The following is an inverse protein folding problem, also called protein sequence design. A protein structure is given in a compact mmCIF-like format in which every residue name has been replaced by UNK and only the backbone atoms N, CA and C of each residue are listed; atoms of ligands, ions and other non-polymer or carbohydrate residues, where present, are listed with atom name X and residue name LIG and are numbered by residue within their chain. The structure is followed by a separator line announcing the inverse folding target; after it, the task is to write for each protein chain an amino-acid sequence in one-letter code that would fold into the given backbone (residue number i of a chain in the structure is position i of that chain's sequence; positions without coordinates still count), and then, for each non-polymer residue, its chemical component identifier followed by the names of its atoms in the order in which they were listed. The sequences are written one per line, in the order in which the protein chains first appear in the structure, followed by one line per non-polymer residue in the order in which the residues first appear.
data_IF_309519890354
#
_entry.id   IF_309519890354
#
_cell.length_a   1.000
_cell.length_b   1.000
_cell.length_c   1.000
_cell.angle_alpha   90.00
_cell.angle_beta   90.00
_cell.angle_gamma   90.00
#
_symmetry.space_group_name_H-M   'P 1'
#
loop_
_entity.id
_entity.type
_entity.pdbx_description
1 polymer ?
#
# COMPACT_ATOMS: atom_id res chain seq x y z
N UNK A 1 -33.93 39.91 -37.78
CA UNK A 1 -32.69 40.81 -36.76
C UNK A 1 -32.69 39.56 -34.88
N UNK A 2 -32.16 38.75 -35.33
CA UNK A 2 -31.00 38.61 -34.89
C UNK A 2 -30.32 37.89 -33.68
N UNK A 3 -30.15 36.67 -33.52
CA UNK A 3 -29.56 35.51 -32.38
C UNK A 3 -28.51 36.12 -31.78
N UNK A 4 -27.85 35.56 -30.62
CA UNK A 4 -26.91 35.60 -29.84
C UNK A 4 -26.63 35.06 -28.85
N UNK A 5 -27.38 33.35 -28.77
CA UNK A 5 -26.42 32.95 -27.61
C UNK A 5 -25.23 32.58 -27.83
N UNK A 6 -24.28 32.22 -26.83
CA UNK A 6 -22.54 31.92 -27.23
C UNK A 6 -22.45 30.84 -26.28
N UNK A 7 -22.41 29.68 -26.79
CA UNK A 7 -21.96 28.11 -26.12
C UNK A 7 -20.19 28.65 -26.51
N UNK A 8 -19.53 27.96 -25.87
CA UNK A 8 -17.36 27.80 -26.61
C UNK A 8 -17.28 26.05 -26.51
N UNK A 9 -17.35 25.43 -27.33
CA UNK A 9 -16.98 24.40 -27.57
C UNK A 9 -15.66 24.48 -28.53
N UNK A 10 -14.49 24.15 -27.71
CA UNK A 10 -13.12 23.87 -28.15
C UNK A 10 -12.74 22.70 -29.54
N UNK A 11 -12.96 23.51 -30.44
CA UNK A 11 -12.57 22.42 -31.56
C UNK A 11 -10.90 22.36 -32.01
N UNK A 12 -10.37 21.32 -31.93
CA UNK A 12 -8.94 20.78 -31.68
C UNK A 12 -8.96 20.97 -33.50
N UNK A 13 -7.49 20.92 -33.92
CA UNK A 13 -7.44 21.85 -35.11
C UNK A 13 -6.64 20.40 -35.87
N UNK A 14 -6.82 19.73 -36.78
CA UNK A 14 -5.55 19.41 -37.48
C UNK A 14 -4.71 19.90 -38.43
N UNK A 15 -4.12 19.50 -38.54
CA UNK A 15 -3.12 20.43 -39.56
C UNK A 15 -2.54 19.52 -40.90
N UNK A 16 -3.12 19.29 -41.88
CA UNK A 16 -2.63 18.72 -42.82
C UNK A 16 -1.43 17.87 -43.32
N UNK A 17 -1.56 16.89 -43.70
CA UNK A 17 -0.55 15.72 -44.63
C UNK A 17 0.22 16.71 -46.09
N UNK A 18 1.45 16.58 -46.15
CA UNK A 18 1.77 16.56 -47.37
C UNK A 18 2.59 15.77 -47.70
N UNK A 19 2.32 15.13 -48.71
CA UNK A 19 2.49 13.77 -50.26
C UNK A 19 4.05 14.32 -50.01
N UNK A 20 5.04 13.78 -50.13
CA UNK A 20 6.09 14.11 -50.92
C UNK A 20 6.25 12.93 -51.73
N UNK A 21 6.59 12.37 -53.17
CA UNK A 21 7.02 11.46 -54.04
C UNK A 21 8.41 11.65 -54.47
N UNK A 22 8.98 11.19 -53.91
CA UNK A 22 10.46 10.74 -54.16
C UNK A 22 10.50 10.23 -55.77
N UNK A 23 11.54 10.81 -56.47
CA UNK A 23 11.99 10.47 -57.65
C UNK A 23 13.26 9.33 -57.49
N UNK A 24 12.96 8.37 -57.93
CA UNK A 24 14.54 7.26 -58.08
C UNK A 24 15.21 7.57 -58.55
N UNK A 25 16.93 7.45 -58.67
CA UNK A 25 17.77 7.83 -58.76
C UNK A 25 18.57 7.14 -58.45
N UNK A 26 19.15 5.83 -58.68
CA UNK A 26 19.65 4.89 -58.72
C UNK A 26 21.41 5.23 -58.63
N UNK A 27 22.11 4.73 -57.29
CA UNK A 27 23.08 5.69 -56.86
C UNK A 27 24.21 4.18 -56.11
N UNK A 28 24.88 3.41 -56.74
CA UNK A 28 25.80 2.46 -56.83
C UNK A 28 26.30 2.27 -55.16
N UNK A 29 26.51 1.43 -54.94
CA UNK A 29 26.39 0.63 -53.39
C UNK A 29 28.24 0.45 -53.12
N UNK A 30 28.72 1.67 -52.69
CA UNK A 30 30.23 1.55 -52.08
C UNK A 30 30.00 0.69 -50.26
N UNK A 31 30.93 0.35 -50.39
CA UNK A 31 30.91 -0.59 -48.56
C UNK A 31 31.09 0.58 -47.72
N UNK A 32 30.43 -0.38 -46.77
CA UNK A 32 31.07 0.60 -45.79
C UNK A 32 32.42 0.06 -44.73
N UNK A 33 33.03 1.34 -44.14
CA UNK A 33 34.19 1.48 -43.61
C UNK A 33 33.86 1.13 -42.08
N UNK A 34 35.04 0.26 -41.64
CA UNK A 34 35.30 -0.26 -40.28
C UNK A 34 34.52 0.84 -39.08
N UNK A 35 34.46 2.20 -39.17
CA UNK A 35 34.63 3.25 -38.73
C UNK A 35 33.24 3.74 -38.00
N UNK A 36 31.97 2.85 -37.89
CA UNK A 36 30.79 3.23 -37.39
C UNK A 36 30.01 2.11 -36.12
N UNK A 37 30.87 1.27 -35.54
CA UNK A 37 30.75 0.09 -35.08
C UNK A 37 31.27 0.81 -33.62
N UNK A 38 32.07 2.15 -33.30
CA UNK A 38 32.46 2.53 -31.90
C UNK A 38 31.07 3.79 -31.38
N UNK A 39 30.83 4.81 -32.21
CA UNK A 39 29.82 5.64 -32.02
C UNK A 39 28.08 5.03 -31.74
N UNK A 40 27.88 3.84 -31.94
CA UNK A 40 26.64 3.53 -31.82
C UNK A 40 26.74 2.30 -30.28
N UNK A 41 27.65 2.06 -29.93
CA UNK A 41 28.08 1.37 -28.65
C UNK A 41 28.10 2.71 -27.42
N UNK A 42 28.25 3.89 -27.58
CA UNK A 42 28.41 4.91 -26.78
C UNK A 42 27.16 5.45 -26.19
N UNK A 43 26.05 5.66 -27.32
CA UNK A 43 24.89 5.89 -26.91
C UNK A 43 23.68 5.28 -25.91
N UNK A 44 24.20 3.65 -26.47
CA UNK A 44 23.82 2.75 -25.75
C UNK A 44 24.30 2.56 -24.08
N UNK A 45 25.35 2.83 -23.83
CA UNK A 45 25.42 2.93 -22.57
C UNK A 45 25.00 4.15 -21.58
N UNK A 46 24.82 4.98 -22.46
CA UNK A 46 24.50 6.35 -21.56
C UNK A 46 22.49 6.36 -21.35
N UNK A 47 21.93 5.87 -22.47
CA UNK A 47 21.04 4.95 -22.07
C UNK A 47 20.33 4.34 -20.81
N UNK A 48 21.18 3.72 -20.55
CA UNK A 48 20.95 2.48 -19.48
C UNK A 48 20.87 3.17 -17.80
N UNK A 49 21.43 4.30 -17.71
CA UNK A 49 21.82 4.45 -16.54
C UNK A 49 20.54 5.66 -15.83
N UNK A 50 19.59 6.17 -17.12
CA UNK A 50 18.64 6.99 -16.26
C UNK A 50 17.37 6.32 -16.22
N UNK A 51 17.36 5.05 -15.78
CA UNK A 51 16.03 4.52 -14.89
C UNK A 51 16.47 3.70 -13.72
N UNK A 52 16.13 4.72 -12.67
CA UNK A 52 16.22 4.27 -11.08
C UNK A 52 15.84 6.02 -10.24
N UNK A 53 14.48 6.52 -10.59
CA UNK A 53 13.99 7.76 -10.38
C UNK A 53 13.41 6.43 -8.91
N UNK A 54 14.32 6.31 -7.83
CA UNK A 54 13.54 5.48 -6.35
C UNK A 54 13.04 6.96 -5.88
N UNK A 55 11.97 6.63 -5.81
CA UNK A 55 10.71 7.70 -5.30
C UNK A 55 11.12 7.59 -3.73
N UNK A 56 12.13 8.76 -3.15
CA UNK A 56 12.36 8.83 -2.16
C UNK A 56 11.01 9.62 -1.23
N UNK A 57 10.42 8.42 -0.73
CA UNK A 57 9.67 9.27 0.31
C UNK A 57 10.62 10.02 1.37
N UNK A 58 10.05 11.02 2.02
CA UNK A 58 11.23 11.75 3.06
C UNK A 58 10.56 11.26 4.47
N UNK A 59 9.90 10.75 4.48
CA UNK A 59 9.71 9.85 6.07
C UNK A 59 8.74 8.21 5.76
N UNK A 60 10.23 7.94 6.29
CA UNK A 60 10.18 6.24 6.24
C UNK A 60 9.39 5.64 7.98
N UNK A 61 8.82 4.37 7.87
CA UNK A 61 8.60 4.39 9.17
C UNK A 61 8.77 2.71 8.86
N UNK A 62 9.35 2.85 10.16
CA UNK A 62 9.94 1.21 10.36
C UNK A 62 9.03 0.78 11.03
N UNK A 63 9.06 -0.48 10.34
CA UNK A 63 7.85 -1.78 9.92
C UNK A 63 6.81 -1.25 9.38
N UNK A 64 5.65 -2.28 8.97
CA UNK A 64 4.20 -1.96 8.16
C UNK A 64 3.45 -2.01 9.22
N UNK A 65 3.19 -2.43 10.67
CA UNK A 65 2.12 -2.36 11.90
C UNK A 65 3.09 -2.13 13.03
N UNK A 66 1.69 -2.58 14.20
CA UNK A 66 2.13 -2.40 14.83
C UNK A 66 1.30 -3.16 16.15
N UNK A 67 1.88 -3.51 16.75
CA UNK A 67 1.58 -4.86 18.21
C UNK A 67 1.42 -3.74 19.21
N UNK A 68 0.45 -3.69 20.07
CA UNK A 68 0.39 -3.07 21.25
C UNK A 68 -0.08 -4.29 22.60
N UNK A 69 0.69 -5.29 22.68
CA UNK A 69 0.66 -6.04 23.69
C UNK A 69 0.31 -5.25 24.96
N UNK A 70 -1.32 -5.85 25.36
CA UNK A 70 -2.12 -5.83 27.36
C UNK A 70 -0.88 -5.83 27.69
N UNK A 71 -1.08 -4.38 28.91
CA UNK A 71 0.38 -4.33 29.77
C UNK A 71 1.71 -4.06 29.44
N UNK A 72 1.46 -3.46 28.50
CA UNK A 72 2.94 -3.27 27.99
C UNK A 72 3.10 -1.59 28.25
N UNK A 73 3.51 -0.74 28.62
CA UNK A 73 3.91 0.50 29.33
C UNK A 73 3.61 1.40 28.31
N UNK A 74 4.25 1.16 27.00
CA UNK A 74 4.31 2.10 25.39
C UNK A 74 4.59 1.18 24.80
N UNK A 75 4.38 1.53 23.49
CA UNK A 75 5.15 1.31 22.27
C UNK A 75 5.62 1.87 21.11
N UNK A 76 7.07 2.05 21.32
CA UNK A 76 7.94 2.54 20.59
C UNK A 76 7.77 2.09 18.82
N UNK A 77 7.46 3.32 17.39
CA UNK A 77 7.31 2.89 16.34
C UNK A 77 8.53 4.33 16.25
N UNK A 78 9.60 3.88 15.50
CA UNK A 78 10.93 4.48 14.97
C UNK A 78 10.12 5.22 13.67
N UNK A 79 10.89 6.11 12.99
CA UNK A 79 10.90 6.68 12.20
C UNK A 79 12.07 7.42 11.35
N UNK A 80 12.39 7.42 10.27
CA UNK A 80 13.53 7.99 9.40
C UNK A 80 12.92 8.92 8.43
N UNK A 81 13.67 10.34 8.09
CA UNK A 81 13.46 11.33 7.42
C UNK A 81 14.73 10.70 6.70
N UNK A 82 14.62 9.70 5.42
CA UNK A 82 15.17 9.51 3.94
C UNK A 82 15.38 10.82 3.07
N UNK A 83 14.62 12.01 3.39
CA UNK A 83 14.72 12.96 1.93
C UNK A 83 15.90 13.93 2.55
N UNK A 84 15.62 14.78 1.50
CA UNK A 84 17.41 15.92 1.51
C UNK A 84 16.97 17.04 1.92
N UNK A 85 15.00 17.23 2.43
CA UNK A 85 14.40 18.60 3.62
C UNK A 85 14.33 17.76 4.66
N UNK A 86 13.83 18.82 5.55
CA UNK A 86 13.25 18.94 6.89
C UNK A 86 11.66 18.41 6.38
N UNK A 87 11.11 17.19 7.34
CA UNK A 87 9.77 17.13 6.98
C UNK A 87 8.77 17.26 8.38
N UNK A 88 7.47 17.99 8.05
CA UNK A 88 6.56 18.30 9.65
C UNK A 88 6.17 16.77 9.23
N UNK A 89 5.99 16.18 10.33
CA UNK A 89 5.06 14.87 10.71
C UNK A 89 3.84 15.12 11.50
N UNK A 90 3.31 14.82 11.20
CA UNK A 90 1.83 14.55 11.87
C UNK A 90 1.59 13.12 11.88
N UNK A 91 0.98 12.52 13.23
CA UNK A 91 0.90 11.20 14.22
C UNK A 91 -0.62 11.39 14.96
N UNK A 92 -1.67 10.42 14.22
CA UNK A 92 -2.65 10.13 14.91
C UNK A 92 -3.05 9.05 15.39
N UNK A 93 -3.88 7.89 15.86
CA UNK A 93 -4.74 6.87 15.86
C UNK A 93 -6.03 7.03 15.69
N UNK A 94 -6.38 5.97 14.39
CA UNK A 94 -7.75 5.99 14.23
C UNK A 94 -8.81 4.52 14.26
N UNK A 95 -9.69 4.82 14.55
CA UNK A 95 -10.91 3.52 14.30
C UNK A 95 -11.15 3.03 13.72
N UNK A 96 -10.70 2.80 12.43
CA UNK A 96 -11.29 2.58 10.86
C UNK A 96 -11.58 3.23 9.72
N UNK A 97 -11.73 4.63 10.60
CA UNK A 97 -12.23 5.66 9.31
C UNK A 97 -11.77 6.43 9.26
N UNK A 98 -11.06 6.44 8.14
CA UNK A 98 -10.30 6.97 7.42
C UNK A 98 -10.19 8.23 7.16
N UNK A 99 -11.62 8.97 6.47
CA UNK A 99 -11.70 10.08 6.44
C UNK A 99 -12.34 10.90 7.92
N UNK A 100 -12.46 10.25 9.22
CA UNK A 100 -12.98 10.85 10.51
C UNK A 100 -11.62 11.86 10.12
N UNK A 101 -11.76 13.11 10.88
CA UNK A 101 -10.73 13.85 12.03
C UNK A 101 -10.42 13.15 12.95
N UNK A 102 -9.32 13.72 13.84
CA UNK A 102 -9.21 13.40 15.27
C UNK A 102 -9.79 13.86 15.64
N UNK A 103 -10.22 14.85 15.70
CA UNK A 103 -11.63 15.33 17.03
C UNK A 103 -12.59 14.44 16.95
N UNK A 104 -13.13 13.17 16.23
CA UNK A 104 -14.56 12.55 15.65
C UNK A 104 -13.75 11.14 16.39
N UNK A 105 -12.14 11.58 16.88
CA UNK A 105 -11.94 9.80 16.76
C UNK A 105 -12.27 9.46 18.23
N UNK A 106 -12.22 8.36 18.70
CA UNK A 106 -12.39 7.98 20.03
C UNK A 106 -11.97 6.39 20.42
N UNK A 107 -10.48 6.42 20.75
CA UNK A 107 -9.85 5.52 20.91
C UNK A 107 -9.18 5.49 22.29
N UNK A 108 -8.88 4.12 22.43
CA UNK A 108 -8.29 4.54 23.88
C UNK A 108 -6.95 4.13 23.94
N UNK A 109 -6.03 4.86 22.76
CA UNK A 109 -4.44 5.54 22.74
C UNK A 109 -4.56 6.96 22.71
N UNK A 110 -3.24 6.95 23.08
CA UNK A 110 -2.79 8.27 22.82
C UNK A 110 -1.21 8.12 22.38
N UNK A 111 -0.74 9.28 21.81
CA UNK A 111 0.71 9.03 20.97
C UNK A 111 1.22 10.18 20.99
N UNK A 112 3.11 10.10 21.06
CA UNK A 112 3.87 11.48 21.67
C UNK A 112 4.91 11.08 20.63
N UNK A 113 5.37 12.05 19.83
CA UNK A 113 4.49 13.94 19.73
C UNK A 113 4.06 13.86 18.58
N UNK A 114 2.82 13.62 19.08
CA UNK A 114 1.97 14.20 17.55
C UNK A 114 2.06 15.07 16.29
N UNK A 115 2.82 16.30 16.55
CA UNK A 115 3.36 16.79 15.92
C UNK A 115 5.17 17.08 16.09
N UNK A 116 5.76 16.73 14.90
CA UNK A 116 7.21 17.31 15.07
C UNK A 116 8.21 17.64 13.82
N UNK A 117 8.91 18.12 13.76
CA UNK A 117 9.64 18.56 12.47
C UNK A 117 10.90 17.60 12.34
N UNK A 118 11.00 16.73 11.49
CA UNK A 118 12.57 15.78 11.31
C UNK A 118 13.48 16.35 10.22
N UNK A 119 14.34 16.55 10.86
CA UNK A 119 15.61 17.14 10.05
C UNK A 119 16.12 15.74 8.95
N UNK A 120 16.39 16.35 7.95
CA UNK A 120 16.96 15.38 6.84
C UNK A 120 18.12 14.39 7.39
N UNK A 121 17.60 12.74 7.13
CA UNK A 121 18.77 11.99 7.60
C UNK A 121 18.94 11.52 9.47
N UNK A 122 17.85 12.47 10.01
CA UNK A 122 17.47 12.20 11.78
C UNK A 122 16.05 10.97 11.67
N UNK A 123 16.29 10.53 12.93
CA UNK A 123 15.01 9.72 13.17
C UNK A 123 14.20 10.03 14.46
N UNK A 124 12.59 10.09 14.00
CA UNK A 124 12.05 10.21 15.11
C UNK A 124 11.47 8.93 15.85
N UNK A 125 11.36 9.07 17.09
CA UNK A 125 10.00 8.20 17.95
C UNK A 125 9.06 8.49 18.11
N UNK A 126 7.94 7.80 17.47
CA UNK A 126 6.56 7.82 18.25
C UNK A 126 6.46 7.11 18.98
N UNK A 127 6.06 7.13 20.36
CA UNK A 127 5.73 6.16 21.40
C UNK A 127 4.27 6.39 22.08
N UNK A 128 3.45 5.38 21.71
CA UNK A 128 2.12 5.17 21.63
C UNK A 128 1.89 4.31 23.52
N UNK A 129 0.53 4.97 23.90
CA UNK A 129 0.00 4.33 25.07
C UNK A 129 -1.14 3.74 25.14
N UNK A 130 -1.36 2.76 26.00
CA UNK A 130 -3.29 2.51 25.96
C UNK A 130 -3.36 3.09 27.17
N UNK A 131 -4.63 4.03 27.08
CA UNK A 131 -5.67 4.59 28.07
C UNK A 131 -6.21 4.03 28.77
N UNK A 132 -5.58 3.26 30.21
CA UNK A 132 -6.52 2.85 31.24
C UNK A 132 -7.89 3.52 31.49
N UNK A 133 -8.93 3.33 31.29
CA UNK A 133 -9.98 4.17 31.18
C UNK A 133 -10.65 4.80 30.39
N UNK A 134 -10.39 4.45 29.39
CA UNK A 134 -10.69 4.92 27.59
C UNK A 134 -11.82 3.91 27.59
N UNK A 135 -12.41 3.69 25.94
CA UNK A 135 -13.71 2.70 25.95
C UNK A 135 -13.04 1.39 26.26
N UNK A 136 -13.48 0.25 26.76
CA UNK A 136 -13.20 -0.89 27.01
C UNK A 136 -12.93 -1.66 26.06
N UNK A 137 -11.54 -2.40 26.05
CA UNK A 137 -11.32 -3.84 24.27
C UNK A 137 -11.98 -4.68 25.25
N UNK A 138 -12.57 -5.70 24.23
CA UNK A 138 -12.54 -6.82 24.04
C UNK A 138 -11.13 -7.61 24.71
N UNK A 139 -11.40 -8.45 25.45
CA UNK A 139 -10.10 -9.37 26.38
C UNK A 139 -10.20 -10.81 25.78
N UNK A 140 -11.05 -11.25 25.01
CA UNK A 140 -11.22 -12.36 24.38
C UNK A 140 -10.43 -12.66 23.01
N UNK A 141 -10.22 -11.59 22.23
CA UNK A 141 -9.87 -11.23 20.95
C UNK A 141 -8.92 -9.85 21.06
N UNK A 142 -8.13 -9.94 19.66
CA UNK A 142 -7.64 -8.65 19.45
C UNK A 142 -8.31 -8.01 18.80
N UNK A 143 -8.20 -6.41 18.67
CA UNK A 143 -9.16 -5.11 18.56
C UNK A 143 -7.98 -4.50 17.23
N UNK A 144 -8.59 -4.06 16.37
CA UNK A 144 -8.22 -3.16 15.65
C UNK A 144 -8.01 -1.49 15.43
N UNK A 145 -7.01 -0.75 15.32
CA UNK A 145 -7.15 0.51 15.10
C UNK A 145 -5.75 0.98 13.82
N UNK A 146 -5.63 2.35 13.64
CA UNK A 146 -4.89 2.25 12.69
C UNK A 146 -3.89 3.66 12.87
N UNK A 147 -3.00 3.63 12.66
CA UNK A 147 -1.52 4.56 12.99
C UNK A 147 -1.43 5.61 11.65
N UNK A 148 -1.74 6.70 11.75
CA UNK A 148 -1.53 7.15 10.52
C UNK A 148 -0.51 8.45 10.73
N UNK A 149 0.49 8.24 9.71
CA UNK A 149 1.58 9.52 9.58
C UNK A 149 1.89 10.29 8.50
N UNK A 150 1.43 11.18 8.73
CA UNK A 150 1.35 12.05 7.92
C UNK A 150 2.94 12.73 7.63
N UNK A 151 3.52 12.88 6.67
CA UNK A 151 4.21 13.81 5.91
C UNK A 151 4.30 14.99 5.36
N UNK A 152 4.44 16.12 5.35
CA UNK A 152 4.51 17.28 4.93
C UNK A 152 6.05 18.15 4.95
N UNK A 153 6.14 17.67 3.47
CA UNK A 153 7.14 18.77 3.36
C UNK A 153 7.46 20.21 3.55
N UNK A 154 8.28 21.36 3.39
CA UNK A 154 8.49 22.82 3.68
C UNK A 154 7.71 22.86 2.26
N UNK A 155 6.87 24.19 2.21
CA UNK A 155 6.66 25.04 1.20
C UNK A 155 8.06 25.26 0.48
N UNK A 156 8.00 25.38 -0.76
CA UNK A 156 9.23 26.10 -1.84
C UNK A 156 9.36 27.27 -1.65
N UNK A 157 10.39 27.91 -1.00
CA UNK A 157 10.07 29.29 -0.97
C UNK A 157 10.53 29.57 -2.81
N UNK A 158 9.60 30.13 -3.66
CA UNK A 158 9.63 30.57 -5.24
C UNK A 158 9.89 31.80 -5.40
N UNK A 159 10.89 32.86 -4.43
CA UNK A 159 10.96 33.99 -5.31
C UNK A 159 10.63 33.75 -7.16
N UNK A 160 9.85 34.59 -7.24
CA UNK A 160 9.36 35.01 -8.64
C UNK A 160 9.07 33.73 -10.05
N UNK A 161 8.20 34.04 -10.29
CA UNK A 161 8.38 33.89 -12.14
C UNK A 161 8.10 31.67 -12.44
N UNK A 162 8.20 30.62 -11.18
CA UNK A 162 8.43 29.62 -11.41
C UNK A 162 6.71 28.90 -11.29
N UNK A 163 6.33 28.96 -12.26
CA UNK A 163 5.17 27.97 -12.53
C UNK A 163 3.87 27.54 -11.53
N UNK A 164 3.19 26.75 -11.86
CA UNK A 164 2.60 26.04 -10.94
C UNK A 164 3.23 24.65 -10.23
N UNK A 165 3.24 25.16 -8.97
CA UNK A 165 3.80 24.18 -7.93
C UNK A 165 3.41 23.19 -7.65
N UNK A 166 3.38 21.82 -7.95
CA UNK A 166 2.26 20.46 -7.23
C UNK A 166 3.13 20.21 -5.73
N UNK A 167 3.00 20.36 -4.49
CA UNK A 167 2.98 20.15 -3.88
C UNK A 167 2.33 18.59 -3.06
N UNK A 168 3.37 17.71 -2.72
CA UNK A 168 2.64 15.95 -2.44
C UNK A 168 2.80 16.00 -0.95
N UNK A 169 1.47 15.48 0.00
CA UNK A 169 1.85 14.82 1.30
C UNK A 169 2.05 13.86 1.10
N UNK A 170 2.30 12.82 1.46
CA UNK A 170 2.33 11.45 2.27
C UNK A 170 1.50 10.87 3.21
N UNK A 171 0.55 10.27 3.44
CA UNK A 171 -0.31 9.47 5.10
C UNK A 171 0.19 8.16 4.42
N UNK A 172 0.86 7.46 5.18
CA UNK A 172 1.34 6.22 5.64
C UNK A 172 0.25 6.12 7.00
N UNK A 173 -0.67 4.76 6.87
CA UNK A 173 -1.50 4.18 7.48
C UNK A 173 -1.72 2.91 7.66
N UNK A 174 -0.70 2.59 8.83
CA UNK A 174 -0.26 0.69 9.75
C UNK A 174 -1.54 0.56 10.55
N UNK A 175 -1.64 -0.76 10.44
CA UNK A 175 -2.47 -1.38 11.13
C UNK A 175 -1.93 -1.07 12.18
N UNK A 176 -2.75 -1.10 13.83
CA UNK A 176 -2.29 -0.89 15.30
C UNK A 176 -3.19 -1.82 15.90
N UNK A 177 -2.72 -3.20 16.36
CA UNK A 177 -3.44 -4.00 17.12
C UNK A 177 -3.27 -4.23 18.38
N UNK A 178 -4.50 -4.43 19.28
CA UNK A 178 -4.14 -4.59 20.47
C UNK A 178 -4.75 -5.63 20.89
N UNK A 179 -3.75 -6.13 21.80
CA UNK A 179 -3.58 -7.57 21.54
C UNK A 179 -3.67 -8.14 23.31
N UNK A 180 -4.70 -8.43 24.34
CA UNK A 180 -4.91 -9.09 24.99
C UNK A 180 -4.08 -9.78 25.87
N UNK A 181 -3.82 -10.20 27.15
CA UNK A 181 -3.44 -10.94 27.62
C UNK A 181 -3.78 -12.40 27.66
N UNK A 182 -3.34 -13.84 27.37
CA UNK A 182 -3.74 -14.99 27.58
C UNK A 182 -4.71 -15.44 26.70
N UNK A 183 -4.84 -14.69 25.45
CA UNK A 183 -5.26 -15.58 24.21
C UNK A 183 -4.46 -16.66 23.66
N UNK A 184 -5.56 -17.68 23.60
CA UNK A 184 -5.71 -19.06 23.21
C UNK A 184 -4.47 -19.23 21.53
N UNK A 185 -3.29 -20.30 21.79
CA UNK A 185 -2.59 -20.11 19.86
C UNK A 185 -1.79 -18.36 20.11
N UNK A 186 -1.60 -18.13 18.94
CA UNK A 186 -0.43 -17.55 18.35
C UNK A 186 -0.78 -16.51 17.01
N UNK A 187 -0.28 -15.32 16.90
CA UNK A 187 -0.59 -14.62 15.26
C UNK A 187 -0.11 -15.54 14.34
N UNK A 188 1.08 -16.01 14.52
CA UNK A 188 1.92 -16.55 13.81
C UNK A 188 1.40 -17.75 13.46
N UNK A 189 0.74 -18.70 14.14
CA UNK A 189 -0.32 -19.87 14.18
C UNK A 189 -1.77 -19.54 13.38
N UNK A 190 -2.03 -18.68 13.43
CA UNK A 190 -3.44 -18.45 13.34
C UNK A 190 -4.03 -18.49 11.86
N UNK A 191 -2.82 -17.78 10.74
CA UNK A 191 -3.30 -18.28 9.56
C UNK A 191 -3.23 -20.06 9.07
N UNK A 192 -2.69 -20.86 9.68
CA UNK A 192 -3.42 -22.35 9.39
C UNK A 192 -4.34 -22.76 10.07
N UNK A 193 -5.08 -22.28 10.84
CA UNK A 193 -6.01 -22.24 11.62
C UNK A 193 -7.59 -21.83 10.76
N UNK A 194 -7.00 -21.14 9.59
CA UNK A 194 -8.61 -20.76 8.64
C UNK A 194 -9.24 -22.21 8.72
N UNK A 195 -10.59 -21.78 8.15
CA UNK A 195 -11.16 -22.69 7.61
C UNK A 195 -11.67 -22.45 6.73
N UNK A 196 -11.96 -23.22 5.37
CA UNK A 196 -12.55 -23.33 4.09
C UNK A 196 -13.93 -23.74 3.98
N UNK A 197 -15.02 -23.23 3.24
CA UNK A 197 -16.43 -24.00 3.24
C UNK A 197 -16.65 -23.59 1.94
N UNK A 198 -16.94 -24.46 0.91
CA UNK A 198 -18.17 -24.24 0.44
C UNK A 198 -19.29 -24.00 0.73
N UNK A 199 -19.98 -23.11 0.29
CA UNK A 199 -21.45 -23.06 0.38
C UNK A 199 -22.17 -22.81 -0.46
N UNK A 200 -23.50 -22.47 -0.94
CA UNK A 200 -24.79 -22.64 -1.84
C UNK A 200 -24.56 -21.79 -3.11
N UNK A 201 -24.90 -21.98 -4.19
CA UNK A 201 -24.67 -20.37 -5.30
C UNK A 201 -23.39 -20.26 -5.59
N UNK A 202 -22.23 -21.22 -5.37
CA UNK A 202 -21.20 -21.17 -6.27
C UNK A 202 -20.13 -20.32 -5.06
N UNK A 203 -19.88 -20.22 -3.79
CA UNK A 203 -19.69 -19.24 -2.65
C UNK A 203 -18.21 -19.95 -1.81
N UNK A 204 -17.68 -19.56 -1.23
CA UNK A 204 -16.99 -20.11 -0.57
C UNK A 204 -16.60 -18.97 0.73
N UNK A 205 -16.94 -19.60 1.84
CA UNK A 205 -16.63 -19.39 2.99
C UNK A 205 -15.01 -19.43 3.55
N UNK A 206 -14.62 -18.33 4.24
CA UNK A 206 -13.38 -18.36 5.06
C UNK A 206 -13.03 -17.50 5.88
N UNK A 207 -13.39 -18.60 7.23
CA UNK A 207 -13.95 -18.82 8.20
C UNK A 207 -12.37 -18.66 9.29
N UNK A 208 -12.30 -17.87 10.30
CA UNK A 208 -11.05 -17.28 11.23
C UNK A 208 -11.51 -17.90 12.96
N UNK A 209 -11.54 -18.87 13.03
CA UNK A 209 -11.96 -19.26 14.40
C UNK A 209 -11.13 -18.87 15.18
N UNK A 210 -9.36 -18.10 15.09
CA UNK A 210 -8.57 -17.84 16.20
C UNK A 210 -9.14 -16.41 16.66
N UNK A 211 -8.25 -16.09 17.97
CA UNK A 211 -8.57 -15.05 18.23
C UNK A 211 -8.39 -13.43 17.87
N UNK A 212 -6.93 -14.20 16.37
CA UNK A 212 -6.09 -12.79 15.72
C UNK A 212 -6.67 -12.26 14.82
N UNK A 213 -6.39 -11.31 14.43
CA UNK A 213 -6.84 -10.73 12.50
C UNK A 213 -5.33 -11.48 12.06
N UNK A 214 -6.38 -12.28 10.91
CA UNK A 214 -5.40 -12.64 9.75
C UNK A 214 -5.06 -12.19 8.55
N UNK A 215 -4.36 -11.44 7.96
CA UNK A 215 -4.02 -10.27 7.37
C UNK A 215 -3.43 -11.32 5.96
N UNK A 216 -4.59 -11.43 5.31
CA UNK A 216 -3.89 -12.17 3.55
C UNK A 216 -3.61 -11.58 2.65
N UNK A 217 -2.39 -11.35 2.23
CA UNK A 217 -1.71 -10.37 1.13
C UNK A 217 -2.53 -11.12 -0.20
N UNK A 218 -2.74 -12.57 -0.28
CA UNK A 218 -3.41 -13.24 -1.36
C UNK A 218 -4.13 -14.67 -1.07
N UNK A 219 -5.15 -14.97 -1.92
CA UNK A 219 -5.66 -15.95 -1.54
C UNK A 219 -6.28 -16.72 -3.02
N UNK A 220 -6.26 -17.75 -3.53
CA UNK A 220 -6.34 -18.22 -4.97
C UNK A 220 -6.68 -19.53 -4.75
N UNK A 221 -6.83 -20.22 -6.00
CA UNK A 221 -7.56 -21.30 -6.17
C UNK A 221 -6.87 -21.85 -7.94
N UNK A 222 -7.02 -23.00 -8.10
CA UNK A 222 -6.31 -23.77 -9.45
C UNK A 222 -4.60 -23.54 -9.24
N UNK A 223 -4.18 -24.20 -10.27
CA UNK A 223 -2.54 -24.42 -10.64
C UNK A 223 -1.63 -22.91 -10.78
N UNK A 224 -0.57 -23.00 -9.38
CA UNK A 224 0.20 -22.27 -9.32
C UNK A 224 0.57 -20.97 -10.07
N UNK A 225 1.11 -21.31 -11.20
CA UNK A 225 1.53 -20.59 -12.23
C UNK A 225 0.34 -20.19 -12.84
N UNK A 226 -0.67 -20.52 -13.08
CA UNK A 226 -1.58 -19.72 -13.29
C UNK A 226 -2.97 -20.16 -12.68
N UNK A 227 -3.46 -19.81 -11.62
CA UNK A 227 -4.49 -19.93 -10.64
C UNK A 227 -5.86 -19.19 -11.64
N UNK A 228 -6.87 -20.00 -11.32
CA UNK A 228 -8.36 -20.33 -11.77
C UNK A 228 -8.83 -18.85 -11.58
N UNK A 229 -8.58 -18.86 -10.12
CA UNK A 229 -9.52 -17.22 -9.52
C UNK A 229 -8.28 -16.95 -8.17
N UNK A 230 -8.22 -15.62 -8.60
CA UNK A 230 -7.18 -14.96 -7.65
C UNK A 230 -7.97 -13.93 -6.64
N UNK A 231 -8.27 -13.71 -5.43
CA UNK A 231 -8.71 -12.77 -4.51
C UNK A 231 -8.03 -11.59 -4.13
N UNK A 232 -8.41 -10.35 -3.92
CA UNK A 232 -7.55 -9.21 -3.55
C UNK A 232 -7.22 -9.55 -2.06
N UNK A 233 -5.87 -8.94 -1.32
CA UNK A 233 -5.64 -8.73 -0.44
C UNK A 233 -7.05 -8.67 0.75
N UNK A 234 -6.75 -9.17 2.09
CA UNK A 234 -8.58 -9.21 2.34
C UNK A 234 -7.78 -9.36 4.10
N UNK A 235 -8.87 -8.82 5.14
CA UNK A 235 -8.21 -9.29 6.71
C UNK A 235 -9.66 -9.80 7.26
N UNK A 236 -9.18 -10.98 7.74
CA UNK A 236 -10.50 -12.02 8.34
C UNK A 236 -10.04 -11.70 9.87
N UNK A 237 -11.04 -10.89 10.69
CA UNK A 237 -11.54 -10.53 11.67
C UNK A 237 -11.33 -11.48 12.93
N UNK A 238 -10.89 -11.89 13.96
CA UNK A 238 -11.00 -12.97 15.33
C UNK A 238 -12.77 -13.26 14.98
N UNK A 239 -12.50 -14.81 14.96
CA UNK A 239 -13.99 -15.25 15.02
C UNK A 239 -14.69 -14.69 14.13
N UNK A 240 -14.24 -13.94 13.03
CA UNK A 240 -15.77 -13.85 12.07
C UNK A 240 -15.32 -14.63 10.65
N UNK A 241 -16.11 -14.43 9.43
CA UNK A 241 -15.36 -14.81 8.19
C UNK A 241 -15.94 -14.06 7.06
N UNK A 242 -15.36 -14.05 6.11
CA UNK A 242 -15.63 -13.65 4.59
C UNK A 242 -16.25 -14.78 3.83
N UNK A 243 -17.06 -13.92 2.66
CA UNK A 243 -17.69 -14.78 1.75
C UNK A 243 -16.73 -14.63 0.54
N UNK A 244 -16.56 -15.29 -0.35
CA UNK A 244 -15.97 -15.37 -1.71
C UNK A 244 -17.04 -15.36 -2.64
N UNK A 245 -16.77 -15.05 -3.89
CA UNK A 245 -17.58 -15.78 -5.34
C UNK A 245 -16.23 -16.66 -5.97
N UNK A 246 -16.71 -18.02 -6.13
CA UNK A 246 -15.83 -18.77 -6.38
C UNK A 246 -15.84 -18.87 -7.93
N UNK A 247 -16.34 -18.22 -8.98
CA UNK A 247 -16.72 -17.92 -10.05
C UNK A 247 -17.26 -19.05 -11.45
N UNK A 248 -17.64 -19.77 -10.61
CA UNK A 248 -18.53 -21.32 -11.03
C UNK A 248 -17.00 -22.16 -10.36
N UNK A 249 -16.01 -22.41 -10.25
CA UNK A 249 -14.75 -23.29 -9.59
C UNK A 249 -15.35 -24.39 -8.34
N UNK A 250 -15.14 -25.41 -8.14
CA UNK A 250 -15.40 -26.02 -7.48
C UNK A 250 -13.87 -26.78 -6.53
N UNK A 251 -12.94 -25.74 -5.84
CA UNK A 251 -11.26 -25.91 -5.83
C UNK A 251 -11.23 -27.01 -4.34
N UNK A 252 -10.82 -28.50 -4.54
CA UNK A 252 -10.59 -29.05 -3.92
C UNK A 252 -9.66 -28.38 -2.63
N UNK A 253 -8.53 -27.49 -2.92
CA UNK A 253 -7.39 -26.96 -1.79
C UNK A 253 -7.58 -25.13 -2.23
N UNK A 254 -7.25 -24.46 -1.36
CA UNK A 254 -7.26 -23.35 -1.18
C UNK A 254 -6.28 -23.06 -0.65
N UNK A 255 -5.04 -21.71 -1.43
CA UNK A 255 -3.54 -21.35 -1.21
C UNK A 255 -3.47 -20.21 -1.48
N UNK A 256 -2.81 -19.59 -0.07
CA UNK A 256 -2.94 -18.17 0.37
C UNK A 256 -1.52 -18.17 0.64
N UNK A 257 -1.24 -16.51 1.00
CA UNK A 257 -0.59 -16.39 1.61
C UNK A 257 -0.40 -15.30 2.95
N UNK A 258 -0.27 -15.38 3.91
CA UNK A 258 -0.31 -14.47 5.29
C UNK A 258 0.77 -13.69 5.79
N UNK A 259 0.48 -12.22 6.10
CA UNK A 259 1.78 -11.29 6.62
C UNK A 259 1.80 -11.26 8.27
N UNK A 260 2.73 -11.74 9.03
CA UNK A 260 2.85 -12.16 10.42
C UNK A 260 3.41 -10.55 10.90
N UNK A 261 3.04 -10.52 12.30
CA UNK A 261 3.49 -9.34 13.06
C UNK A 261 4.64 -8.48 13.16
N UNK A 262 5.63 -8.91 12.17
CA UNK A 262 6.82 -8.71 11.68
C UNK A 262 6.87 -8.31 10.21
N UNK A 263 5.85 -8.24 9.76
CA UNK A 263 5.57 -8.22 8.19
C UNK A 263 6.40 -9.12 6.90
N UNK A 264 6.22 -10.30 7.92
CA UNK A 264 6.84 -11.86 6.64
C UNK A 264 5.96 -12.00 6.55
N UNK A 265 6.19 -12.46 4.55
CA UNK A 265 5.04 -13.32 4.23
C UNK A 265 5.19 -14.89 4.21
N UNK A 266 3.79 -15.52 4.84
CA UNK A 266 4.25 -16.71 4.75
C UNK A 266 3.09 -17.95 3.65
N UNK A 267 3.55 -18.49 3.30
CA UNK A 267 2.17 -19.54 2.49
C UNK A 267 1.91 -20.84 2.98
N UNK A 268 0.48 -20.85 2.36
CA UNK A 268 0.09 -22.21 3.17
C UNK A 268 -1.02 -22.30 2.41
N UNK A 269 -1.09 -24.11 1.96
CA UNK A 269 -2.37 -24.20 1.18
C UNK A 269 -3.11 -25.15 2.38
N UNK A 270 -4.51 -25.12 2.18
CA UNK A 270 -5.29 -25.96 2.82
C UNK A 270 -6.65 -26.60 2.03
N UNK A 271 -7.13 -27.65 2.47
CA UNK A 271 -7.98 -28.47 1.30
C UNK A 271 -9.69 -27.76 2.10
N UNK A 272 -10.80 -27.05 1.35
CA UNK A 272 -11.80 -27.31 1.22
C UNK A 272 -12.43 -28.28 1.90
N UNK A 273 -13.11 -27.55 2.90
CA UNK A 273 -14.32 -28.72 4.23
C UNK A 273 -13.53 -29.58 4.75
N UNK A 274 -12.53 -29.24 5.21
CA UNK A 274 -11.47 -30.36 6.52
C UNK A 274 -12.04 -28.94 7.48
N UNK A 275 -12.31 -29.44 8.38
CA UNK A 275 -12.21 -28.52 9.75
C UNK A 275 -10.94 -27.98 10.64
#
# INVERSE_FOLDING_TARGET
MADGTCDWILIMNISKRRTMRAKGEFLSVRKPGFWRGLALRACAGALALGLGASAQASLVVEGTRVVYKAGASEVVVKLTNDGAVASLMQAWIDDGRAQATPDQMNVPFFLTPPLARVEPGKGQALRIFHTEGGQPLPQDRESLFWLNVLDVPPKVDSDEEAGAILQISVRSRLKLFFRPKGLAGSAESAPADLRFKTLAGGKLEVANPTPYYVNLRELAYGPEDRPTQRYPAMMIAPFGSETLDLGGGKPATMRYAAISDLGAIHFFEKEVGKQ
#
